data_IF_344413569939
#
_entry.id   IF_344413569939
#
_cell.length_a   1.000
_cell.length_b   1.000
_cell.length_c   1.000
_cell.angle_alpha   90.00
_cell.angle_beta   90.00
_cell.angle_gamma   90.00
#
_symmetry.space_group_name_H-M   'P 1'
#
loop_
_entity.id
_entity.type
_entity.pdbx_description
1 polymer ?
#
# COMPACT_ATOMS: atom_id res chain seq x y z
N UNK A 1 4.22 -49.25 14.06
CA UNK A 1 4.75 -48.07 13.09
C UNK A 1 3.78 -46.80 12.64
N UNK A 2 2.97 -46.13 13.41
CA UNK A 2 2.75 -44.31 13.54
C UNK A 2 3.50 -43.58 12.10
N UNK A 3 3.40 -43.93 11.02
CA UNK A 3 4.23 -42.82 10.33
C UNK A 3 2.82 -41.86 9.85
N UNK A 4 2.50 -40.49 11.05
CA UNK A 4 1.82 -39.81 10.74
C UNK A 4 2.39 -38.66 11.65
N UNK A 5 2.92 -37.73 10.93
CA UNK A 5 3.65 -36.65 11.49
C UNK A 5 4.39 -35.48 11.06
N UNK A 6 4.58 -35.74 9.41
CA UNK A 6 5.69 -34.92 9.21
C UNK A 6 5.05 -33.78 7.91
N UNK A 7 3.73 -33.32 7.79
CA UNK A 7 3.41 -32.49 6.64
C UNK A 7 2.58 -31.29 7.52
N UNK A 8 2.81 -31.03 9.12
CA UNK A 8 1.87 -29.99 8.96
C UNK A 8 2.62 -28.35 9.25
N UNK A 9 3.77 -28.20 8.80
CA UNK A 9 4.22 -27.04 9.75
C UNK A 9 4.87 -25.92 8.44
N UNK A 10 4.43 -26.24 7.23
CA UNK A 10 4.56 -25.43 5.60
C UNK A 10 3.72 -23.70 5.36
N UNK A 11 2.10 -23.58 6.44
CA UNK A 11 1.36 -22.74 5.87
C UNK A 11 1.49 -21.05 6.65
N UNK A 12 2.63 -21.31 7.13
CA UNK A 12 2.37 -20.01 8.62
C UNK A 12 3.28 -18.46 7.70
N UNK A 13 3.66 -18.80 6.66
CA UNK A 13 4.50 -17.26 5.91
C UNK A 13 3.58 -16.63 5.12
N UNK A 14 1.95 -16.32 4.76
CA UNK A 14 1.65 -15.88 3.54
C UNK A 14 1.07 -14.28 4.04
N UNK A 15 1.22 -14.29 5.28
CA UNK A 15 0.40 -13.35 6.12
C UNK A 15 0.90 -12.05 6.10
N UNK A 16 1.77 -11.62 6.26
CA UNK A 16 3.03 -10.70 5.86
C UNK A 16 2.49 -10.09 4.68
N UNK A 17 3.07 -10.94 3.77
CA UNK A 17 2.36 -10.75 1.69
C UNK A 17 1.76 -9.94 1.76
N UNK A 18 0.26 -10.58 2.29
CA UNK A 18 -1.08 -10.08 1.89
C UNK A 18 -1.21 -9.17 2.75
N UNK A 19 -1.02 -8.96 4.13
CA UNK A 19 -1.48 -7.57 4.96
C UNK A 19 -0.17 -6.24 4.47
N UNK A 20 0.40 -6.89 3.92
CA UNK A 20 1.80 -5.43 2.95
C UNK A 20 0.24 -5.22 1.93
N UNK A 21 0.04 -5.91 1.25
CA UNK A 21 -1.01 -6.03 -0.13
C UNK A 21 -1.92 -5.65 0.24
N UNK A 22 -3.06 -5.48 1.08
CA UNK A 22 -4.05 -4.77 1.64
C UNK A 22 -3.65 -3.37 2.20
N UNK A 23 -2.98 -3.02 2.73
CA UNK A 23 -2.62 -1.74 2.72
C UNK A 23 -2.01 -1.43 1.55
N UNK A 24 -1.49 -1.69 0.91
CA UNK A 24 -1.30 -1.14 -0.77
C UNK A 24 -2.47 -0.58 -1.37
N UNK A 25 -3.32 -1.70 -1.32
CA UNK A 25 -4.58 -1.34 -1.78
C UNK A 25 -5.56 -0.66 -1.29
N UNK A 26 -5.33 -0.41 0.29
CA UNK A 26 -5.97 0.63 0.52
C UNK A 26 -6.01 2.25 0.46
N UNK A 27 -4.25 1.98 0.52
CA UNK A 27 -3.74 3.87 0.12
C UNK A 27 -4.25 3.99 -0.89
N UNK A 28 -3.93 3.15 -2.34
CA UNK A 28 -4.62 3.33 -3.41
C UNK A 28 -6.16 3.95 -3.57
N UNK A 29 -7.10 3.51 -3.08
CA UNK A 29 -8.17 3.41 -3.18
C UNK A 29 -8.54 4.99 -2.24
N UNK A 30 -7.78 5.02 -1.22
CA UNK A 30 -7.77 6.27 -0.29
C UNK A 30 -7.46 7.63 -1.50
N UNK A 31 -6.28 7.88 -1.97
CA UNK A 31 -5.85 8.38 -3.03
C UNK A 31 -6.60 8.57 -4.16
N UNK A 32 -7.26 7.47 -4.65
CA UNK A 32 -8.02 7.62 -5.89
C UNK A 32 -9.55 8.35 -4.95
N UNK A 33 -10.51 8.40 -3.63
CA UNK A 33 -11.11 9.06 -3.62
C UNK A 33 -10.77 10.18 -3.23
N UNK A 34 -9.62 10.48 -2.75
CA UNK A 34 -8.96 11.90 -3.02
C UNK A 34 -8.74 12.92 -4.09
N UNK A 35 -9.07 12.09 -5.25
CA UNK A 35 -9.08 12.89 -6.58
C UNK A 35 -8.11 12.28 -7.40
N UNK A 36 -7.32 11.29 -6.93
CA UNK A 36 -6.10 10.82 -7.22
C UNK A 36 -4.40 11.33 -7.16
N UNK A 37 -4.65 12.18 -6.33
CA UNK A 37 -3.61 13.22 -5.42
C UNK A 37 -4.22 13.40 -3.78
N UNK A 38 -2.83 13.35 -3.11
CA UNK A 38 -3.21 13.15 -1.35
C UNK A 38 -1.64 14.68 -1.28
N UNK A 39 -2.33 15.70 -1.00
CA UNK A 39 -1.29 16.65 -0.40
C UNK A 39 -0.65 16.18 1.23
N UNK A 40 0.73 16.43 1.53
CA UNK A 40 1.11 16.37 2.80
C UNK A 40 0.07 16.18 3.96
N UNK A 41 -0.43 17.96 3.80
CA UNK A 41 -1.71 18.16 4.66
C UNK A 41 -2.74 17.30 5.04
N UNK A 42 -3.26 17.23 3.75
CA UNK A 42 -4.71 15.82 3.70
C UNK A 42 -3.88 14.48 3.95
N UNK A 43 -2.92 13.73 3.95
CA UNK A 43 -2.52 12.37 4.05
C UNK A 43 -2.25 12.79 5.66
N UNK A 44 -1.27 13.91 6.39
CA UNK A 44 -1.27 13.82 7.49
C UNK A 44 -2.69 13.36 8.25
N UNK A 45 -3.76 14.05 7.88
CA UNK A 45 -5.46 13.92 8.04
C UNK A 45 -5.97 12.88 8.49
N UNK A 46 -5.89 12.08 6.73
CA UNK A 46 -7.08 11.20 6.34
C UNK A 46 -6.14 9.22 7.01
N UNK A 47 -4.58 9.59 6.45
CA UNK A 47 -3.53 8.38 6.56
C UNK A 47 -3.78 7.64 7.81
N UNK A 48 -4.02 8.20 9.13
CA UNK A 48 -3.72 8.33 10.74
C UNK A 48 -4.68 7.34 11.05
N UNK A 49 -6.06 8.39 10.60
CA UNK A 49 -7.47 7.96 10.84
C UNK A 49 -7.64 6.01 10.15
N UNK A 50 -7.31 6.07 8.87
CA UNK A 50 -7.25 4.70 8.28
C UNK A 50 -6.16 3.72 8.44
N UNK A 51 -5.59 3.87 10.07
CA UNK A 51 -4.75 2.82 10.29
C UNK A 51 -3.20 3.05 9.98
N UNK A 52 -2.91 3.94 9.41
CA UNK A 52 -1.31 4.28 8.22
C UNK A 52 -0.38 5.12 9.33
N UNK A 53 0.75 3.93 9.68
CA UNK A 53 1.74 4.76 9.91
C UNK A 53 2.69 5.86 9.06
N UNK A 54 2.98 6.74 9.02
CA UNK A 54 4.32 7.39 8.56
C UNK A 54 5.31 6.22 7.58
N UNK A 55 5.47 5.43 8.83
CA UNK A 55 6.73 4.22 7.65
C UNK A 55 5.89 3.62 7.07
N UNK A 56 4.71 3.15 7.33
CA UNK A 56 4.18 2.35 6.61
C UNK A 56 3.70 2.59 5.24
N UNK A 57 3.54 4.06 5.42
CA UNK A 57 3.09 4.47 4.01
C UNK A 57 4.27 5.30 2.76
N UNK A 58 5.11 5.76 3.78
CA UNK A 58 6.93 5.72 3.02
C UNK A 58 7.23 4.28 2.61
N UNK A 59 7.16 3.19 2.81
CA UNK A 59 7.76 2.27 2.69
C UNK A 59 6.96 1.85 1.08
N UNK A 60 4.99 1.68 1.29
CA UNK A 60 4.53 1.56 0.30
C UNK A 60 4.79 2.33 -0.92
N UNK A 61 4.57 3.91 -0.65
CA UNK A 61 5.45 4.33 -1.62
C UNK A 61 6.95 4.55 -2.58
N UNK A 62 7.47 3.97 -1.89
CA UNK A 62 8.67 3.73 -2.48
C UNK A 62 8.49 2.51 -2.94
N UNK A 63 7.97 1.38 -3.15
CA UNK A 63 8.03 0.84 -3.64
C UNK A 63 6.51 0.63 -4.96
N UNK A 64 6.03 1.68 -5.00
CA UNK A 64 4.77 2.34 -5.81
C UNK A 64 5.87 3.26 -7.01
N UNK A 65 6.87 4.30 -6.61
CA UNK A 65 7.95 5.02 -7.22
C UNK A 65 8.46 3.69 -8.33
N UNK A 66 9.08 2.69 -7.77
CA UNK A 66 10.41 1.64 -8.39
C UNK A 66 9.14 0.99 -9.67
N UNK A 67 8.16 1.06 -9.35
CA UNK A 67 7.03 0.56 -10.38
C UNK A 67 6.37 1.80 -10.98
N UNK A 68 6.70 2.50 -11.24
CA UNK A 68 6.06 3.86 -11.56
C UNK A 68 4.64 4.42 -12.00
N UNK A 69 4.34 3.78 -10.63
CA UNK A 69 2.43 4.50 -10.31
C UNK A 69 2.35 5.75 -9.78
N UNK A 70 3.52 6.69 -9.99
CA UNK A 70 3.78 8.06 -8.90
C UNK A 70 4.00 9.27 -10.05
N UNK A 71 3.30 9.77 -10.01
CA UNK A 71 4.04 11.29 -10.89
C UNK A 71 5.07 12.32 -9.86
N UNK A 72 6.28 11.97 -9.78
CA UNK A 72 6.83 12.58 -8.96
C UNK A 72 7.28 13.82 -9.04
N UNK A 73 6.68 14.82 -10.04
CA UNK A 73 7.21 16.00 -10.75
C UNK A 73 6.66 17.29 -10.01
N UNK A 74 7.09 17.35 -8.55
CA UNK A 74 6.62 19.05 -8.37
C UNK A 74 5.48 19.38 -7.55
N UNK A 75 5.16 17.97 -6.92
CA UNK A 75 4.13 18.23 -6.40
C UNK A 75 4.17 17.93 -4.44
N UNK A 76 3.60 18.84 -3.75
CA UNK A 76 3.79 18.80 -2.16
C UNK A 76 2.96 17.47 -2.03
N UNK A 77 2.92 16.00 -2.24
CA UNK A 77 2.56 14.83 -2.00
C UNK A 77 2.24 13.81 -2.75
N UNK A 78 1.52 12.73 -2.81
CA UNK A 78 1.24 12.03 -3.01
C UNK A 78 0.67 12.08 -4.42
N UNK A 79 1.13 11.89 -5.55
CA UNK A 79 0.31 11.72 -7.14
C UNK A 79 0.22 10.48 -8.14
N UNK A 80 -0.96 9.85 -8.43
CA UNK A 80 -0.76 8.82 -8.92
C UNK A 80 -0.68 9.13 -10.48
N UNK A 81 0.08 8.81 -11.11
CA UNK A 81 -0.04 8.47 -12.89
C UNK A 81 -1.23 8.91 -13.47
N UNK A 82 -1.26 9.07 -14.69
CA UNK A 82 -3.11 8.64 -15.11
C UNK A 82 -3.42 7.52 -15.18
N UNK A 83 -2.38 6.43 -15.69
CA UNK A 83 -2.81 5.29 -15.69
C UNK A 83 -3.16 4.42 -14.04
N UNK A 84 -2.74 4.71 -13.42
CA UNK A 84 -2.90 3.93 -11.92
C UNK A 84 -4.02 4.63 -11.31
N UNK A 85 -4.35 6.01 -11.48
CA UNK A 85 -5.27 6.42 -11.31
C UNK A 85 -6.65 6.19 -11.96
N UNK A 86 -6.53 5.97 -13.22
CA UNK A 86 -8.15 5.15 -14.36
C UNK A 86 -7.90 3.71 -13.88
N UNK A 87 -7.15 3.32 -13.21
CA UNK A 87 -7.13 1.61 -13.06
C UNK A 87 -8.40 1.65 -11.88
N UNK A 88 -8.89 0.53 -12.26
CA UNK A 88 -10.05 -0.38 -10.75
C UNK A 88 -9.53 -1.32 -10.33
#
# INVERSE_FOLDING_TARGET
>A
MRLFSLALCLLFSSSALAQTQEKSDLLLKLIRENGCQMTNAEAGGILPQNGFTKSETRDIIRAWEEKGMLDIRGFAGIKLTTATCSGS
#
